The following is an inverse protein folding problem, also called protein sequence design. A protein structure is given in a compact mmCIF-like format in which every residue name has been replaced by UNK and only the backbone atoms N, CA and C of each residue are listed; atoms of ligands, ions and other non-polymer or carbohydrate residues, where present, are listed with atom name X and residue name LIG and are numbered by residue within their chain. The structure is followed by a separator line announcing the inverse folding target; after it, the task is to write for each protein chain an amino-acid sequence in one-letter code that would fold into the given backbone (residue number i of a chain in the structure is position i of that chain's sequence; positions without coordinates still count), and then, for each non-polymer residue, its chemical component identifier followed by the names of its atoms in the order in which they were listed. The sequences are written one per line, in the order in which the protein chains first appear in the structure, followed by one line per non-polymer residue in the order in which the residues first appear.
data_IF_803025189374
#
_entry.id   IF_803025189374
#
_cell.length_a   1.000
_cell.length_b   1.000
_cell.length_c   1.000
_cell.angle_alpha   90.00
_cell.angle_beta   90.00
_cell.angle_gamma   90.00
#
_symmetry.space_group_name_H-M   'P 1'
#
loop_
_entity.id
_entity.type
_entity.pdbx_description
1 polymer ?
#
# COMPACT_ATOMS: atom_id res chain seq x y z
N UNK A 1 3.88 -22.99 -7.45
CA UNK A 1 4.02 -23.91 -8.44
C UNK A 1 5.65 -24.00 -8.42
N UNK A 2 6.00 -25.21 -9.18
CA UNK A 2 7.32 -25.84 -8.72
C UNK A 2 7.91 -24.92 -10.65
N UNK A 3 8.91 -24.18 -10.70
CA UNK A 3 9.51 -24.09 -12.13
C UNK A 3 10.00 -25.24 -12.75
N UNK A 4 9.16 -24.86 -13.73
CA UNK A 4 9.25 -26.43 -14.56
C UNK A 4 10.88 -26.91 -14.92
N UNK A 5 11.53 -25.76 -15.19
CA UNK A 5 13.08 -25.79 -15.00
C UNK A 5 13.51 -26.69 -13.62
N UNK A 6 13.33 -26.85 -12.28
CA UNK A 6 13.37 -27.01 -11.09
C UNK A 6 12.48 -29.04 -11.25
N UNK A 7 11.72 -29.10 -11.83
CA UNK A 7 10.81 -30.16 -11.43
C UNK A 7 11.38 -31.62 -11.56
N UNK A 8 12.52 -31.30 -12.49
CA UNK A 8 13.34 -32.83 -12.61
C UNK A 8 14.22 -33.15 -11.50
N UNK A 9 14.86 -32.19 -10.56
CA UNK A 9 15.88 -32.11 -9.95
C UNK A 9 15.46 -32.90 -8.57
N UNK A 10 16.38 -33.64 -8.05
CA UNK A 10 16.34 -34.20 -6.68
C UNK A 10 15.59 -33.08 -5.62
N UNK A 11 14.78 -33.44 -4.88
CA UNK A 11 14.32 -32.48 -3.79
C UNK A 11 15.25 -31.76 -3.22
N UNK A 12 15.89 -32.22 -2.37
CA UNK A 12 17.33 -30.96 -1.83
C UNK A 12 17.93 -30.25 -2.67
N UNK A 13 18.45 -30.69 -3.96
CA UNK A 13 18.51 -29.76 -5.23
C UNK A 13 17.81 -28.91 -5.83
N UNK A 14 16.49 -28.90 -5.51
CA UNK A 14 15.08 -28.33 -5.33
C UNK A 14 15.35 -27.03 -4.73
N UNK A 15 15.34 -27.60 -3.30
CA UNK A 15 14.98 -26.11 -2.93
C UNK A 15 16.21 -25.23 -2.59
N UNK A 16 17.74 -26.27 -2.85
CA UNK A 16 18.81 -25.75 -2.75
C UNK A 16 19.07 -24.21 -4.02
N UNK A 17 18.46 -24.55 -5.33
CA UNK A 17 18.19 -23.31 -6.43
C UNK A 17 16.85 -22.39 -6.11
N UNK A 18 16.11 -23.11 -5.80
CA UNK A 18 14.69 -22.25 -5.54
C UNK A 18 15.62 -21.15 -4.29
N UNK A 19 15.64 -21.33 -3.18
CA UNK A 19 16.12 -20.52 -2.10
C UNK A 19 17.27 -19.57 -2.71
N UNK A 20 18.40 -20.24 -3.32
CA UNK A 20 19.48 -19.18 -4.42
C UNK A 20 18.61 -18.39 -5.20
N UNK A 21 17.76 -18.89 -6.47
CA UNK A 21 16.95 -17.77 -7.07
C UNK A 21 16.08 -17.34 -6.30
N UNK A 22 15.60 -17.39 -5.48
CA UNK A 22 14.81 -16.15 -4.35
C UNK A 22 15.68 -15.32 -3.92
N UNK A 23 16.81 -15.59 -2.72
CA UNK A 23 17.87 -14.24 -2.56
C UNK A 23 18.27 -13.63 -3.67
N UNK A 24 18.56 -14.67 -4.99
CA UNK A 24 18.65 -13.64 -6.10
C UNK A 24 17.77 -12.28 -6.49
N UNK A 25 16.80 -12.84 -6.68
CA UNK A 25 15.56 -12.12 -7.18
C UNK A 25 15.50 -11.10 -6.04
N UNK A 26 15.32 -11.28 -4.61
CA UNK A 26 15.01 -10.36 -3.89
C UNK A 26 15.94 -9.57 -3.68
N UNK A 27 17.35 -9.82 -3.71
CA UNK A 27 18.34 -9.20 -4.00
C UNK A 27 18.61 -7.90 -5.02
N UNK A 28 18.09 -8.50 -6.05
CA UNK A 28 18.01 -7.14 -7.15
C UNK A 28 16.79 -6.79 -7.17
N UNK A 29 15.75 -7.21 -6.88
CA UNK A 29 13.99 -6.48 -6.32
C UNK A 29 14.66 -5.39 -5.30
N UNK A 30 15.51 -5.43 -4.27
CA UNK A 30 16.25 -4.19 -3.48
C UNK A 30 16.92 -3.57 -3.84
N UNK A 31 17.58 -3.81 -4.51
CA UNK A 31 18.62 -3.16 -5.59
C UNK A 31 17.81 -1.78 -6.60
N UNK A 32 17.27 -2.81 -6.83
CA UNK A 32 16.39 -1.55 -7.95
C UNK A 32 15.90 -0.81 -7.21
N UNK A 33 14.82 -1.21 -6.02
CA UNK A 33 14.52 0.27 -5.27
C UNK A 33 15.08 1.39 -4.69
N UNK A 34 16.28 0.51 -4.01
CA UNK A 34 17.22 1.44 -3.29
C UNK A 34 17.69 2.96 -4.70
N UNK A 35 17.61 1.95 -5.61
CA UNK A 35 18.29 3.06 -6.79
C UNK A 35 17.28 4.36 -7.35
N UNK A 36 15.93 3.66 -7.10
CA UNK A 36 14.72 4.14 -8.11
C UNK A 36 13.83 4.96 -7.05
N UNK A 37 14.10 4.84 -6.17
CA UNK A 37 13.14 5.24 -4.66
C UNK A 37 13.30 6.76 -4.20
N UNK A 38 14.59 7.76 -4.44
CA UNK A 38 14.76 8.54 -4.50
C UNK A 38 13.99 9.97 -5.89
N UNK A 39 14.86 9.30 -6.66
CA UNK A 39 14.47 9.42 -8.06
C UNK A 39 12.88 9.88 -7.97
N UNK A 40 11.97 8.41 -7.84
CA UNK A 40 10.61 8.68 -7.74
C UNK A 40 9.69 9.96 -7.07
N UNK A 41 10.58 9.99 -5.48
CA UNK A 41 9.95 10.98 -4.85
C UNK A 41 10.13 11.99 -5.10
N UNK A 42 11.59 12.42 -5.69
CA UNK A 42 11.78 13.86 -6.46
C UNK A 42 10.58 14.48 -7.60
N UNK A 43 10.49 13.22 -8.96
CA UNK A 43 9.40 13.65 -9.65
C UNK A 43 8.09 13.85 -9.01
N UNK A 44 7.87 13.03 -8.22
CA UNK A 44 6.49 13.22 -7.27
C UNK A 44 6.26 14.88 -6.80
N UNK A 45 7.54 15.42 -5.83
CA UNK A 45 7.58 16.58 -5.29
C UNK A 45 7.70 17.70 -6.69
N UNK A 46 8.60 17.84 -8.16
CA UNK A 46 8.56 18.46 -8.69
C UNK A 46 7.32 18.51 -9.60
N UNK A 47 6.09 17.75 -9.87
CA UNK A 47 5.12 17.19 -10.10
C UNK A 47 4.20 18.48 -9.49
N UNK A 48 4.22 18.48 -8.07
CA UNK A 48 3.56 19.36 -7.56
C UNK A 48 4.00 20.79 -7.18
N UNK A 49 5.22 21.37 -7.43
CA UNK A 49 5.92 22.45 -7.91
C UNK A 49 5.18 23.01 -8.71
N UNK A 50 5.20 22.38 -10.06
CA UNK A 50 4.80 22.66 -11.47
C UNK A 50 3.40 22.78 -11.50
N UNK A 51 2.46 22.10 -10.92
CA UNK A 51 1.24 21.74 -10.86
C UNK A 51 0.52 22.66 -9.93
N UNK A 52 1.09 23.62 -8.97
CA UNK A 52 0.98 24.44 -7.67
C UNK A 52 -0.05 23.75 -6.42
N UNK A 53 0.32 22.60 -6.36
CA UNK A 53 -0.23 21.24 -5.48
C UNK A 53 0.64 20.75 -4.79
N UNK A 54 0.27 20.87 -3.45
CA UNK A 54 1.29 19.61 -2.47
C UNK A 54 1.75 18.62 -2.92
N UNK A 55 2.91 18.45 -3.03
CA UNK A 55 3.78 16.72 -3.17
C UNK A 55 2.70 15.31 -2.20
N UNK A 56 1.61 16.42 -1.35
CA UNK A 56 1.24 15.19 -0.24
C UNK A 56 0.00 14.38 -1.19
N UNK A 57 -0.70 15.44 -2.24
CA UNK A 57 -2.05 14.97 -2.17
C UNK A 57 -1.81 14.17 -3.74
N UNK A 58 -0.20 14.42 -4.67
CA UNK A 58 0.31 13.82 -5.54
C UNK A 58 0.58 12.19 -5.24
N UNK A 59 1.21 12.31 -4.49
CA UNK A 59 1.73 11.13 -3.40
C UNK A 59 1.03 10.18 -3.13
N UNK A 60 -0.27 10.87 -2.39
CA UNK A 60 -1.23 10.28 -1.89
C UNK A 60 -1.96 9.12 -2.71
N UNK A 61 -2.52 9.78 -4.33
CA UNK A 61 -2.50 8.98 -4.69
C UNK A 61 -1.86 8.14 -5.89
N UNK A 62 -0.72 8.76 -6.08
CA UNK A 62 0.14 7.83 -7.05
C UNK A 62 1.13 6.58 -6.25
N UNK A 63 1.56 6.93 -5.20
CA UNK A 63 2.44 6.29 -4.62
C UNK A 63 1.92 4.47 -4.50
N UNK A 64 0.46 4.51 -3.73
CA UNK A 64 0.05 3.27 -3.37
C UNK A 64 0.07 2.46 -5.11
N UNK A 65 -0.26 3.22 -5.97
CA UNK A 65 -0.45 2.28 -7.22
C UNK A 65 0.93 2.16 -7.81
N UNK A 66 2.16 2.60 -7.52
CA UNK A 66 3.58 2.10 -7.77
C UNK A 66 3.48 1.07 -6.73
N UNK A 67 3.08 1.51 -5.38
CA UNK A 67 3.70 0.20 -3.98
C UNK A 67 3.42 -0.85 -4.40
N UNK A 68 1.66 -0.85 -4.49
CA UNK A 68 0.90 -1.97 -4.45
C UNK A 68 0.07 -2.55 -5.39
N UNK A 69 0.00 -2.27 -6.63
CA UNK A 69 -0.59 -2.53 -7.91
C UNK A 69 -0.36 -3.80 -8.12
N UNK A 70 0.77 -4.49 -7.59
CA UNK A 70 1.39 -6.09 -7.82
C UNK A 70 -0.15 -7.11 -7.27
N UNK A 71 -0.39 -6.61 -6.09
CA UNK A 71 -1.06 -7.05 -4.96
C UNK A 71 -2.29 -6.82 -5.30
N UNK A 72 -2.88 -5.53 -5.82
CA UNK A 72 -4.55 -5.59 -5.95
C UNK A 72 -4.77 -6.04 -7.66
N UNK A 73 -3.83 -6.37 -8.35
CA UNK A 73 -3.81 -7.23 -9.44
C UNK A 73 -4.43 -8.35 -9.06
N UNK A 74 -3.46 -9.17 -8.27
CA UNK A 74 -3.21 -10.20 -7.80
C UNK A 74 -4.52 -11.05 -7.66
N UNK A 75 -4.64 -9.91 -5.94
CA UNK A 75 -6.22 -9.93 -5.68
C UNK A 75 -7.78 -9.77 -6.57
N UNK A 76 -7.20 -9.04 -7.21
CA UNK A 76 -8.32 -8.70 -8.55
C UNK A 76 -8.31 -10.33 -9.38
N UNK A 77 -7.60 -10.68 -9.68
CA UNK A 77 -7.11 -12.10 -10.36
C UNK A 77 -8.20 -12.89 -9.66
N UNK A 78 -7.63 -13.44 -8.22
CA UNK A 78 -8.62 -14.32 -7.48
C UNK A 78 -10.07 -13.69 -7.48
N UNK A 79 -10.39 -12.53 -7.13
CA UNK A 79 -11.88 -12.34 -7.12
C UNK A 79 -12.52 -12.44 -8.37
N UNK A 80 -11.85 -12.56 -9.54
CA UNK A 80 -12.52 -12.56 -10.76
C UNK A 80 -13.16 -13.98 -11.12
N UNK A 81 -12.90 -15.29 -9.98
CA UNK A 81 -12.99 -16.50 -9.58
C UNK A 81 -14.23 -16.67 -9.51
N UNK A 82 -14.73 -15.49 -9.04
CA UNK A 82 -16.57 -15.45 -8.23
C UNK A 82 -16.74 -17.03 -6.98
N UNK A 83 -15.99 -17.49 -6.60
CA UNK A 83 -16.25 -18.37 -5.33
C UNK A 83 -15.61 -17.94 -4.46
N UNK A 84 -16.44 -18.24 -3.37
CA UNK A 84 -16.36 -17.87 -1.57
C UNK A 84 -15.01 -18.42 -1.53
N UNK A 85 -14.18 -19.30 -1.74
CA UNK A 85 -13.05 -19.63 -1.65
C UNK A 85 -11.58 -18.65 -1.82
N UNK A 86 -11.88 -18.52 -3.33
CA UNK A 86 -11.34 -17.71 -4.43
C UNK A 86 -11.43 -15.67 -3.58
N UNK A 87 -12.50 -15.86 -3.16
CA UNK A 87 -13.16 -14.42 -2.72
C UNK A 87 -11.59 -13.85 -0.94
N UNK A 88 -12.20 -15.30 0.01
CA UNK A 88 -11.55 -15.23 1.10
C UNK A 88 -9.87 -15.37 0.76
N UNK A 89 -9.36 -15.82 0.10
CA UNK A 89 -7.98 -16.00 0.06
C UNK A 89 -7.67 -14.30 -0.81
N UNK A 90 -8.42 -13.56 -1.72
CA UNK A 90 -7.63 -12.33 -2.15
C UNK A 90 -8.15 -11.50 -1.03
N UNK A 91 -9.09 -11.83 0.25
CA UNK A 91 -9.12 -10.48 1.05
C UNK A 91 -8.14 -11.19 2.41
N UNK A 92 -8.18 -12.16 2.58
CA UNK A 92 -6.88 -12.43 3.81
C UNK A 92 -5.69 -11.86 2.70
N UNK A 93 -4.89 -11.82 1.32
CA UNK A 93 -4.21 -11.32 1.44
C UNK A 93 -4.00 -9.88 1.44
N UNK A 94 -4.83 -9.22 0.46
CA UNK A 94 -5.32 -7.93 1.03
C UNK A 94 -4.96 -7.50 2.14
N UNK A 95 -5.59 -7.75 3.42
CA UNK A 95 -5.67 -7.80 4.71
C UNK A 95 -3.97 -7.99 5.07
N UNK A 96 -3.67 -9.30 4.92
CA UNK A 96 -2.23 -9.57 5.57
C UNK A 96 -1.33 -8.51 4.70
N UNK A 97 -1.19 -8.25 4.12
CA UNK A 97 -0.79 -6.98 3.03
C UNK A 97 -0.72 -5.59 3.82
N UNK A 98 -1.60 -5.32 4.18
CA UNK A 98 -2.10 -4.55 4.66
C UNK A 98 -1.57 -3.85 6.53
N UNK A 99 -1.96 -5.05 6.71
CA UNK A 99 -1.28 -5.16 8.18
C UNK A 99 0.43 -5.32 7.89
N UNK A 100 1.08 -6.10 7.65
CA UNK A 100 2.56 -5.78 7.62
C UNK A 100 3.05 -4.66 6.62
N UNK A 101 2.10 -4.19 5.74
CA UNK A 101 2.90 -2.80 5.45
C UNK A 101 2.73 -2.02 6.29
N UNK A 102 1.23 -1.45 7.52
CA UNK A 102 1.19 -0.17 8.25
C UNK A 102 1.72 -0.70 9.66
N UNK A 103 2.20 -1.61 9.72
CA UNK A 103 3.08 -2.13 11.42
C UNK A 103 4.43 -1.91 11.24
N UNK A 104 4.78 -2.57 9.73
CA UNK A 104 6.53 -2.23 9.73
C UNK A 104 7.61 -1.08 9.23
N UNK A 105 6.23 -0.66 8.01
CA UNK A 105 6.59 0.27 7.68
C UNK A 105 6.36 2.04 8.25
N UNK A 106 5.45 1.81 9.59
CA UNK A 106 4.88 2.78 10.69
C UNK A 106 6.34 2.96 11.76
N UNK A 107 6.43 1.70 12.36
CA UNK A 107 7.57 1.23 12.78
C UNK A 107 9.16 1.92 12.52
N UNK A 108 9.47 1.39 11.03
CA UNK A 108 10.55 1.99 10.26
C UNK A 108 10.62 3.67 10.42
N UNK A 109 9.46 4.19 10.13
CA UNK A 109 9.39 5.75 9.66
C UNK A 109 9.38 6.06 11.37
N UNK A 110 8.44 6.07 12.23
CA UNK A 110 8.70 6.31 13.53
C UNK A 110 10.35 6.12 14.08
N UNK A 111 10.79 5.45 14.36
CA UNK A 111 12.59 4.95 14.14
C UNK A 111 12.97 5.67 13.59
N UNK A 112 12.84 6.55 12.16
CA UNK A 112 13.72 7.20 11.63
C UNK A 112 13.49 8.79 12.52
N UNK A 113 11.74 9.22 12.16
CA UNK A 113 11.58 10.07 13.19
C UNK A 113 12.76 10.30 13.92
N UNK A 114 12.68 9.92 15.25
CA UNK A 114 12.95 9.72 16.56
C UNK A 114 14.76 9.93 16.42
N UNK A 115 15.17 8.89 15.56
CA UNK A 115 16.69 8.92 15.21
C UNK A 115 17.50 9.99 14.82
N UNK A 116 16.64 10.76 14.08
CA UNK A 116 16.92 12.05 13.30
C UNK A 116 16.59 13.42 13.62
N UNK A 117 15.58 12.96 14.43
CA UNK A 117 15.18 14.17 15.45
C UNK A 117 14.56 14.74 14.59
N UNK A 118 13.83 14.42 13.68
CA UNK A 118 12.77 15.35 12.46
C UNK A 118 10.89 15.90 13.59
N UNK A 119 10.72 16.90 13.42
CA UNK A 119 9.81 17.07 13.96
C UNK A 119 8.67 16.90 13.29
N UNK A 120 7.32 16.59 13.69
CA UNK A 120 6.52 16.42 13.07
C UNK A 120 5.60 16.87 12.54
N UNK A 121 5.12 16.88 11.00
CA UNK A 121 4.46 18.32 10.81
C UNK A 121 3.20 17.50 9.41
N UNK A 122 2.88 16.60 9.90
CA UNK A 122 1.79 15.74 9.52
C UNK A 122 0.30 15.57 9.96
N UNK A 123 0.00 16.29 11.20
CA UNK A 123 -1.30 16.14 11.87
C UNK A 123 -2.51 16.05 11.26
N UNK A 124 -3.17 16.96 10.43
CA UNK A 124 -3.85 17.22 9.46
C UNK A 124 -4.18 15.77 8.16
N UNK A 125 -2.99 15.25 8.17
CA UNK A 125 -3.46 14.30 6.86
C UNK A 125 -3.11 13.12 7.86
N UNK A 126 -2.53 12.27 8.93
CA UNK A 126 -2.81 11.47 9.61
C UNK A 126 -4.24 11.58 10.44
N UNK A 127 -4.60 12.29 10.69
CA UNK A 127 -5.81 12.38 11.17
C UNK A 127 -6.61 11.81 10.43
N UNK A 128 -6.73 12.51 9.32
CA UNK A 128 -7.96 12.76 8.13
C UNK A 128 -7.50 10.91 7.72
N UNK A 129 -6.57 10.53 7.54
CA UNK A 129 -6.12 8.82 6.90
C UNK A 129 -6.89 8.27 8.52
N UNK A 130 -6.75 8.57 9.11
CA UNK A 130 -6.83 7.61 10.38
C UNK A 130 -8.73 7.58 10.97
N UNK A 131 -9.30 8.72 10.59
CA UNK A 131 -10.72 9.15 10.63
C UNK A 131 -11.21 8.10 9.58
N UNK A 132 -11.05 7.96 8.34
CA UNK A 132 -11.93 7.54 7.03
C UNK A 132 -11.18 6.08 7.33
N UNK A 133 -9.84 5.51 7.93
CA UNK A 133 -9.88 4.05 8.24
C UNK A 133 -10.74 3.53 8.77
N UNK A 134 -11.14 4.37 10.17
CA UNK A 134 -12.18 3.82 11.14
C UNK A 134 -13.79 4.17 10.44
N UNK A 135 -14.31 5.19 9.49
CA UNK A 135 -15.17 4.70 8.53
C UNK A 135 -15.21 3.47 7.68
N UNK A 136 -14.27 3.23 6.81
CA UNK A 136 -14.61 2.25 6.66
C UNK A 136 -13.95 0.85 7.63
N UNK A 137 -13.45 0.79 8.31
CA UNK A 137 -13.50 -0.03 9.53
C UNK A 137 -14.97 -0.42 9.83
N UNK A 138 -15.85 0.43 10.10
CA UNK A 138 -17.35 0.45 10.45
C UNK A 138 -18.56 0.22 9.63
N UNK A 139 -17.87 0.36 8.36
CA UNK A 139 -18.99 -0.12 6.99
C UNK A 139 -18.64 -1.59 6.92
N UNK A 140 -17.29 -2.21 6.98
CA UNK A 140 -16.91 -3.25 6.64
C UNK A 140 -17.57 -4.47 7.74
N UNK A 141 -17.14 -3.62 9.15
CA UNK A 141 -17.19 -4.98 10.43
C UNK A 141 -19.00 -4.91 10.17
N UNK A 142 -19.86 -3.71 9.99
CA UNK A 142 -21.24 -3.97 10.38
C UNK A 142 -21.80 -5.01 9.59
N UNK A 143 -21.44 -5.26 7.77
CA UNK A 143 -21.84 -5.89 6.75
C UNK A 143 -21.49 -7.18 6.57
N UNK A 144 -21.95 -8.29 7.32
CA UNK A 144 -21.24 -9.75 6.63
C UNK A 144 -20.97 -10.10 4.80
N UNK A 145 -22.21 -9.32 4.07
CA UNK A 145 -21.75 -9.59 2.93
C UNK A 145 -21.55 -7.70 2.18
N UNK A 146 -20.60 -7.83 1.20
CA UNK A 146 -20.27 -6.57 0.86
C UNK A 146 -20.69 -6.55 -0.72
N UNK A 147 -21.73 -5.64 -0.84
CA UNK A 147 -22.75 -5.28 -1.85
C UNK A 147 -21.94 -4.34 -2.72
N UNK A 148 -22.15 -4.48 -4.28
CA UNK A 148 -21.79 -3.12 -4.84
C UNK A 148 -21.45 -2.11 -4.80
N UNK A 149 -22.70 -1.26 -4.17
CA UNK A 149 -23.19 -0.28 -3.28
C UNK A 149 -21.94 0.17 -1.81
N UNK A 150 -21.46 -0.65 -1.39
CA UNK A 150 -20.38 -0.84 -0.45
C UNK A 150 -19.11 -0.89 -1.20
N UNK A 151 -18.74 -1.34 -2.24
CA UNK A 151 -17.71 -1.02 -2.77
C UNK A 151 -17.51 0.61 -3.30
N UNK A 152 -18.60 1.07 -4.32
CA UNK A 152 -18.81 2.37 -4.42
C UNK A 152 -18.43 3.07 -3.64
N UNK A 153 -18.86 3.02 -1.99
CA UNK A 153 -18.95 3.96 -0.63
C UNK A 153 -17.22 4.10 -0.41
N UNK A 154 -16.71 2.80 -0.60
CA UNK A 154 -15.39 2.19 -0.12
C UNK A 154 -14.58 3.11 -1.02
N UNK A 155 -14.55 3.22 -1.99
CA UNK A 155 -14.23 4.07 -3.10
C UNK A 155 -13.82 5.66 -3.05
N UNK A 156 -15.20 5.97 -2.66
CA UNK A 156 -15.48 7.46 -2.54
C UNK A 156 -14.85 8.02 -1.03
N UNK A 157 -14.68 6.90 -0.18
CA UNK A 157 -14.10 7.32 1.04
C UNK A 157 -12.54 7.99 0.67
N UNK A 158 -11.37 7.40 -0.89
CA UNK A 158 -10.73 7.72 -0.69
C UNK A 158 -10.28 9.02 -1.21
N UNK A 159 -11.18 9.75 -2.89
CA UNK A 159 -11.25 11.13 -2.31
C UNK A 159 -11.90 12.42 -1.47
N UNK A 160 -12.59 11.40 -0.56
CA UNK A 160 -13.10 12.14 0.88
C UNK A 160 -12.11 12.14 1.68
N UNK A 161 -10.70 11.84 1.48
CA UNK A 161 -10.14 11.87 2.76
C UNK A 161 -9.23 12.83 2.43
N UNK A 162 -8.95 13.00 0.79
CA UNK A 162 -8.36 13.81 0.46
C UNK A 162 -8.83 15.51 0.35
N UNK A 163 -10.50 15.75 0.85
CA UNK A 163 -11.01 16.74 1.23
C UNK A 163 -11.38 17.00 2.59
N UNK A 164 -10.98 16.16 3.27
CA UNK A 164 -10.90 15.87 4.91
C UNK A 164 -9.83 16.73 5.24
N UNK A 165 -8.60 16.27 4.36
CA UNK A 165 -7.25 16.92 4.21
C UNK A 165 -6.93 17.98 4.07
N UNK A 166 -7.95 18.76 2.93
CA UNK A 166 -7.94 19.82 2.69
C UNK A 166 -8.80 20.84 3.78
N UNK A 167 -9.66 20.46 4.39
CA UNK A 167 -10.54 20.97 5.16
C UNK A 167 -9.83 21.85 6.34
N UNK A 168 -8.78 20.42 7.13
CA UNK A 168 -8.24 20.58 8.24
C UNK A 168 -7.11 21.49 7.68
N UNK A 169 -6.41 21.51 6.80
CA UNK A 169 -5.47 23.04 6.32
C UNK A 169 -6.03 24.18 6.21
N UNK A 170 -6.94 23.99 5.85
CA UNK A 170 -7.57 25.30 4.90
C UNK A 170 -8.79 26.44 5.95
N UNK A 171 -9.37 25.48 6.60
CA UNK A 171 -10.63 25.73 7.04
C UNK A 171 -10.21 25.79 8.71
N UNK A 172 -9.18 24.75 9.47
CA UNK A 172 -8.93 24.66 10.74
C UNK A 172 -7.51 25.27 10.95
N UNK A 173 -7.15 25.18 9.81
CA UNK A 173 -5.15 25.63 10.17
C UNK A 173 -4.48 24.87 10.95
N UNK A 174 -4.94 23.70 10.72
CA UNK A 174 -3.51 22.38 11.54
C UNK A 174 -3.00 21.95 10.10
N UNK A 175 -1.91 21.64 10.43
CA UNK A 175 -0.40 21.04 9.59
C UNK A 175 -0.59 19.86 10.17
#
# INVERSE_FOLDING_TARGET
EMPEDLADLPVAQQQRKLMIRSCWMMGFGTLMVLVFSDPMVDILSEWGNRMSISPFYISFILAPFASNASELLSAYTYAKKKSQKSMTTALSTLIGAACMNNTFCLFVFLALVYFKNLAWQFTAETLAIVLIQWVIGGLVCVKKVQTSVTACLILACYPGCLFVVWFFENVVGWD
#
